data_IF_712709160706
#
_entry.id   IF_712709160706
#
_cell.length_a   1.000
_cell.length_b   1.000
_cell.length_c   1.000
_cell.angle_alpha   90.00
_cell.angle_beta   90.00
_cell.angle_gamma   90.00
#
_symmetry.space_group_name_H-M   'P 1'
#
loop_
_entity.id
_entity.type
_entity.pdbx_description
1 polymer ?
#
# COMPACT_ATOMS: atom_id res chain seq x y z
N UNK A 1 -11.17 -31.31 -22.11
CA UNK A 1 -12.72 -30.61 -22.87
C UNK A 1 -12.64 -30.74 -24.65
N UNK A 2 -11.44 -30.75 -25.66
CA UNK A 2 -11.17 -30.85 -26.78
C UNK A 2 -11.72 -32.74 -26.87
N UNK A 3 -10.89 -33.51 -26.21
CA UNK A 3 -11.47 -34.70 -26.85
C UNK A 3 -12.76 -35.26 -26.62
N UNK A 4 -13.41 -34.38 -25.79
CA UNK A 4 -14.85 -34.66 -25.50
C UNK A 4 -15.67 -34.25 -26.44
N UNK A 5 -15.32 -33.12 -26.95
CA UNK A 5 -16.00 -32.08 -28.07
C UNK A 5 -16.18 -32.13 -29.67
N UNK A 6 -14.39 -32.93 -29.74
CA UNK A 6 -14.16 -32.68 -31.21
C UNK A 6 -14.88 -34.39 -31.94
N UNK A 7 -15.27 -34.70 -31.52
CA UNK A 7 -16.52 -36.18 -32.38
C UNK A 7 -17.80 -35.52 -32.51
N UNK A 8 -18.00 -34.03 -31.74
CA UNK A 8 -19.43 -33.42 -31.78
C UNK A 8 -19.37 -32.50 -33.08
N UNK A 9 -18.32 -31.57 -33.03
CA UNK A 9 -17.52 -30.10 -33.39
C UNK A 9 -16.73 -30.33 -34.22
N UNK A 10 -16.06 -31.65 -34.83
CA UNK A 10 -15.10 -31.60 -35.30
C UNK A 10 -13.71 -30.66 -35.39
N UNK A 11 -12.99 -30.33 -36.83
CA UNK A 11 -11.90 -29.66 -36.75
C UNK A 11 -12.21 -28.11 -35.78
N UNK A 12 -13.51 -27.67 -35.73
CA UNK A 12 -14.08 -26.32 -35.20
C UNK A 12 -13.82 -26.45 -33.89
N UNK A 13 -13.79 -27.65 -33.00
CA UNK A 13 -13.75 -27.54 -31.73
C UNK A 13 -12.91 -26.48 -30.68
N UNK A 14 -12.02 -26.71 -31.31
CA UNK A 14 -10.69 -25.56 -30.83
C UNK A 14 -10.86 -24.23 -30.92
N UNK A 15 -11.70 -23.39 -32.27
CA UNK A 15 -11.77 -22.34 -32.67
C UNK A 15 -13.29 -21.61 -31.68
N UNK A 16 -14.45 -22.57 -31.54
CA UNK A 16 -15.36 -22.68 -30.62
C UNK A 16 -15.35 -22.61 -29.44
N UNK A 17 -14.59 -23.53 -28.60
CA UNK A 17 -14.34 -23.90 -26.95
C UNK A 17 -13.00 -23.05 -26.86
N UNK A 18 -12.02 -22.10 -27.69
CA UNK A 18 -11.15 -21.90 -26.83
C UNK A 18 -10.52 -20.59 -27.20
N UNK A 19 -11.19 -20.06 -28.73
CA UNK A 19 -11.12 -18.75 -29.20
C UNK A 19 -11.95 -17.95 -29.10
N UNK A 20 -12.94 -18.27 -28.06
CA UNK A 20 -14.06 -17.28 -28.13
C UNK A 20 -13.85 -16.10 -26.55
N UNK A 21 -14.20 -14.93 -26.85
CA UNK A 21 -14.16 -13.58 -26.27
C UNK A 21 -14.96 -13.94 -24.17
N UNK A 22 -15.32 -15.12 -24.42
CA UNK A 22 -15.95 -15.17 -23.08
C UNK A 22 -14.93 -15.94 -22.32
N UNK A 23 -13.77 -16.28 -22.47
CA UNK A 23 -12.95 -16.13 -21.69
C UNK A 23 -11.51 -15.71 -21.30
N UNK A 24 -11.64 -14.22 -22.27
CA UNK A 24 -10.94 -13.11 -22.06
C UNK A 24 -11.33 -11.89 -21.11
N UNK A 25 -10.76 -12.22 -19.71
CA UNK A 25 -10.69 -11.24 -19.00
C UNK A 25 -10.19 -9.68 -19.77
N UNK A 26 -11.36 -8.94 -20.12
CA UNK A 26 -11.15 -7.83 -20.88
C UNK A 26 -10.49 -7.32 -19.76
N UNK A 27 -9.13 -6.65 -20.15
CA UNK A 27 -8.44 -5.93 -19.33
C UNK A 27 -8.98 -4.55 -19.23
N UNK A 28 -9.33 -3.76 -17.80
CA UNK A 28 -9.74 -2.73 -17.95
C UNK A 28 -9.20 -1.73 -18.15
N UNK A 29 -9.14 -0.96 -19.25
CA UNK A 29 -8.39 0.06 -20.22
C UNK A 29 -8.54 1.29 -18.82
N UNK A 30 -8.06 1.59 -18.16
CA UNK A 30 -8.05 2.46 -16.93
C UNK A 30 -7.48 3.47 -18.05
N UNK A 31 -8.41 4.57 -18.43
CA UNK A 31 -7.88 5.63 -19.64
C UNK A 31 -7.60 6.80 -18.66
N UNK A 32 -6.78 7.29 -18.95
CA UNK A 32 -6.42 8.50 -17.88
C UNK A 32 -6.95 9.84 -18.14
N UNK A 33 -8.08 9.92 -19.04
CA UNK A 33 -8.76 11.16 -19.34
C UNK A 33 -9.88 10.90 -19.15
N UNK A 34 -10.81 9.80 -18.82
CA UNK A 34 -12.40 9.28 -18.65
C UNK A 34 -12.77 10.03 -17.00
N UNK A 35 -13.87 10.60 -17.94
CA UNK A 35 -14.97 11.02 -16.07
C UNK A 35 -14.80 10.65 -15.50
N UNK A 36 -14.48 9.80 -15.17
CA UNK A 36 -14.10 9.19 -13.54
C UNK A 36 -12.82 9.15 -13.14
N UNK A 37 -11.63 9.38 -14.46
CA UNK A 37 -10.36 9.66 -13.60
C UNK A 37 -10.20 10.86 -12.59
N UNK A 38 -11.20 11.69 -13.07
CA UNK A 38 -10.96 13.36 -12.20
C UNK A 38 -11.89 12.76 -10.62
N UNK A 39 -12.65 11.84 -10.14
CA UNK A 39 -13.19 11.60 -8.86
C UNK A 39 -11.76 10.64 -8.13
N UNK A 40 -11.11 10.11 -9.03
CA UNK A 40 -10.33 8.99 -8.89
C UNK A 40 -8.77 9.75 -8.21
N UNK A 41 -8.55 10.65 -8.47
CA UNK A 41 -7.57 11.75 -8.16
C UNK A 41 -7.28 12.03 -6.87
N UNK A 42 -6.70 11.37 -6.25
CA UNK A 42 -5.95 11.30 -4.80
C UNK A 42 -5.70 13.30 -4.49
N UNK A 43 -6.51 13.95 -4.20
CA UNK A 43 -6.42 14.79 -3.87
C UNK A 43 -5.37 15.35 -2.60
N UNK A 44 -4.29 15.79 -2.27
CA UNK A 44 -3.10 15.79 -0.98
C UNK A 44 -4.19 16.76 -0.18
N UNK A 45 -4.13 16.28 1.38
CA UNK A 45 -4.61 16.83 1.93
C UNK A 45 -3.73 17.56 3.63
N UNK A 46 -3.92 18.29 4.02
CA UNK A 46 -3.76 19.07 5.35
C UNK A 46 -3.16 17.76 6.08
N UNK A 47 -2.03 17.70 6.79
CA UNK A 47 -1.70 16.87 7.59
C UNK A 47 -2.17 17.05 8.94
N UNK A 48 -3.05 18.45 9.43
CA UNK A 48 -3.05 18.85 10.31
C UNK A 48 -4.28 18.75 10.45
N UNK A 49 -5.53 19.70 9.58
CA UNK A 49 -7.15 19.63 9.59
C UNK A 49 -8.01 18.57 8.65
N UNK A 50 -6.72 18.19 7.50
CA UNK A 50 -7.19 17.41 6.40
C UNK A 50 -8.03 18.06 5.55
N UNK A 51 -8.24 19.56 4.86
CA UNK A 51 -8.78 20.10 4.21
C UNK A 51 -7.83 19.82 3.22
N UNK A 52 -8.24 19.86 2.06
CA UNK A 52 -7.50 19.56 0.83
C UNK A 52 -6.41 20.68 0.08
N UNK A 53 -5.25 20.56 0.10
CA UNK A 53 -4.47 21.40 -0.46
C UNK A 53 -4.87 22.39 -1.94
N UNK A 54 -4.42 23.28 -1.90
CA UNK A 54 -3.82 23.64 -3.28
C UNK A 54 -2.59 23.92 -3.82
N UNK A 55 -1.75 23.10 -3.32
CA UNK A 55 -0.47 22.94 -3.72
C UNK A 55 0.08 21.86 -3.09
N UNK A 56 0.31 20.71 -4.21
CA UNK A 56 0.61 19.07 -3.60
C UNK A 56 1.44 19.03 -2.72
N UNK A 57 2.84 20.03 -3.24
CA UNK A 57 4.14 19.79 -2.16
C UNK A 57 4.14 20.47 -1.04
N UNK A 58 2.98 20.82 -0.06
CA UNK A 58 2.59 21.66 1.32
C UNK A 58 2.47 20.41 1.99
N UNK A 59 2.80 20.39 3.42
CA UNK A 59 2.49 19.34 4.03
C UNK A 59 1.06 19.88 4.92
N UNK A 60 1.32 20.88 5.73
CA UNK A 60 0.21 21.58 6.05
C UNK A 60 -0.34 23.06 5.35
N UNK A 61 -1.74 23.13 5.63
CA UNK A 61 -2.19 23.97 4.98
C UNK A 61 -2.05 25.64 5.68
N UNK A 62 -2.49 26.67 5.06
CA UNK A 62 -2.02 28.07 5.93
C UNK A 62 -2.52 28.48 7.03
N UNK A 63 -3.27 27.69 7.68
CA UNK A 63 -4.14 27.93 9.12
C UNK A 63 -3.43 27.33 9.95
N UNK A 64 -2.63 25.90 9.40
CA UNK A 64 -1.89 24.97 10.44
C UNK A 64 -0.69 25.59 10.23
N UNK A 65 -0.27 26.34 9.37
CA UNK A 65 0.99 26.82 9.27
C UNK A 65 1.92 27.22 10.31
N UNK A 66 1.15 27.99 11.13
CA UNK A 66 1.67 28.50 12.98
C UNK A 66 1.98 27.31 13.59
N UNK A 67 0.99 26.07 13.32
CA UNK A 67 1.00 25.25 14.29
C UNK A 67 2.17 23.88 13.72
N UNK A 68 3.00 24.20 12.44
CA UNK A 68 3.64 23.05 11.86
C UNK A 68 4.39 21.95 13.05
N UNK A 69 4.90 23.04 13.47
CA UNK A 69 6.18 22.31 14.62
C UNK A 69 4.94 21.26 15.61
N UNK A 70 4.17 21.96 16.36
CA UNK A 70 3.24 20.65 16.58
C UNK A 70 2.93 19.60 15.94
N UNK A 71 2.60 19.65 14.74
CA UNK A 71 1.93 18.76 13.85
C UNK A 71 2.71 17.69 13.65
N UNK A 72 3.87 18.16 13.13
CA UNK A 72 5.37 17.53 12.98
C UNK A 72 5.87 16.56 14.06
N UNK A 73 5.72 17.15 15.45
CA UNK A 73 6.08 16.43 16.62
C UNK A 73 5.36 15.40 17.20
N UNK A 74 3.90 15.81 16.92
CA UNK A 74 2.59 14.36 16.71
C UNK A 74 2.44 13.41 15.86
N UNK A 75 3.47 13.62 14.50
CA UNK A 75 3.52 12.61 13.48
C UNK A 75 4.63 11.85 13.93
N UNK A 76 6.04 12.41 14.38
CA UNK A 76 7.36 11.44 14.47
C UNK A 76 6.99 10.90 16.13
N UNK A 77 6.19 11.66 17.05
CA UNK A 77 5.92 10.75 18.08
C UNK A 77 4.85 9.49 17.86
N UNK A 78 4.24 9.43 16.61
CA UNK A 78 2.96 8.43 16.16
C UNK A 78 3.83 7.50 15.37
N UNK A 79 4.96 7.63 14.81
CA UNK A 79 6.34 6.66 14.12
C UNK A 79 7.15 5.98 15.22
N UNK A 80 7.29 6.82 16.19
CA UNK A 80 8.37 6.06 17.32
C UNK A 80 7.50 5.23 18.10
N UNK A 81 6.12 5.09 18.00
CA UNK A 81 5.36 4.31 18.91
C UNK A 81 5.15 2.57 17.76
N UNK A 82 5.23 3.43 16.74
CA UNK A 82 5.11 2.20 15.61
C UNK A 82 6.50 1.08 15.39
N UNK A 83 7.24 1.97 15.58
CA UNK A 83 8.78 1.52 15.85
C UNK A 83 9.07 0.32 16.89
N UNK A 84 8.47 1.16 17.70
CA UNK A 84 8.47 0.47 19.03
C UNK A 84 7.80 -0.74 19.06
N UNK A 85 6.40 -1.02 18.29
CA UNK A 85 5.69 -1.68 18.13
C UNK A 85 6.37 -2.64 16.86
N UNK A 86 6.83 -2.42 15.80
CA UNK A 86 7.56 -3.24 15.29
C UNK A 86 8.56 -4.29 15.58
N UNK A 87 9.57 -3.45 16.61
CA UNK A 87 10.55 -3.94 17.49
C UNK A 87 10.07 -4.59 18.04
N UNK A 88 9.46 -4.85 19.04
CA UNK A 88 8.84 -5.95 20.05
C UNK A 88 8.05 -6.97 18.65
N UNK A 89 7.29 -6.82 17.97
CA UNK A 89 6.96 -7.89 16.84
C UNK A 89 8.19 -8.71 16.08
N UNK A 90 9.12 -7.97 15.77
CA UNK A 90 10.55 -8.24 14.85
C UNK A 90 10.87 -9.80 16.05
N UNK A 91 10.97 -8.96 17.42
CA UNK A 91 12.03 -10.01 18.00
C UNK A 91 11.19 -11.26 18.33
N UNK A 92 9.78 -11.02 18.70
CA UNK A 92 9.07 -12.36 19.09
C UNK A 92 9.37 -13.37 17.63
N UNK A 93 9.54 -12.58 16.50
CA UNK A 93 9.51 -13.71 15.22
C UNK A 93 10.81 -14.43 15.37
N UNK A 94 12.01 -13.31 15.61
CA UNK A 94 13.11 -13.79 15.60
C UNK A 94 13.53 -15.16 16.92
N UNK A 95 12.49 -14.93 17.99
CA UNK A 95 12.38 -15.69 19.05
C UNK A 95 12.19 -17.19 18.55
N UNK A 96 11.19 -17.00 18.03
CA UNK A 96 10.02 -18.24 17.19
C UNK A 96 11.21 -18.44 16.17
N UNK A 97 11.95 -17.60 15.48
CA UNK A 97 12.71 -18.27 14.25
C UNK A 97 14.46 -19.21 15.16
N UNK A 98 14.54 -18.94 16.30
CA UNK A 98 15.36 -19.59 17.43
C UNK A 98 16.94 -18.85 16.88
N UNK A 99 16.97 -17.63 16.34
CA UNK A 99 18.01 -16.95 15.78
C UNK A 99 17.49 -15.06 16.16
N UNK A 100 18.80 -14.53 16.79
CA UNK A 100 18.41 -13.63 17.46
C UNK A 100 19.22 -11.91 16.50
N UNK A 101 19.63 -12.85 15.59
CA UNK A 101 21.15 -12.03 15.21
C UNK A 101 20.48 -12.17 13.64
N UNK A 102 19.83 -12.40 13.01
CA UNK A 102 19.62 -12.94 11.75
C UNK A 102 18.31 -12.32 11.26
N UNK A 103 17.85 -11.55 10.08
CA UNK A 103 16.76 -11.67 9.19
C UNK A 103 15.44 -12.43 9.66
N UNK A 104 14.35 -11.80 9.34
CA UNK A 104 13.17 -12.65 9.91
C UNK A 104 12.83 -12.78 8.78
N UNK A 105 13.36 -14.10 8.28
CA UNK A 105 12.33 -14.90 6.99
C UNK A 105 11.10 -15.65 7.17
N UNK A 106 10.66 -15.28 8.36
CA UNK A 106 8.99 -16.06 8.02
C UNK A 106 8.32 -15.63 7.86
N UNK A 107 7.34 -16.96 6.46
CA UNK A 107 6.03 -16.37 5.58
C UNK A 107 4.97 -17.25 6.32
N UNK A 108 5.06 -17.60 7.57
CA UNK A 108 3.93 -18.43 8.22
C UNK A 108 2.56 -17.66 7.81
N UNK A 109 1.58 -17.95 6.97
CA UNK A 109 0.17 -16.83 6.84
C UNK A 109 -0.60 -17.89 7.46
N UNK A 110 -0.61 -18.53 8.81
CA UNK A 110 -1.55 -19.13 9.80
C UNK A 110 -0.99 -18.35 11.30
N UNK A 111 -0.10 -17.28 11.05
CA UNK A 111 0.56 -16.83 12.43
C UNK A 111 -0.14 -15.50 12.44
N UNK A 112 -0.83 -14.64 13.39
CA UNK A 112 -1.33 -13.01 13.80
C UNK A 112 0.00 -12.54 13.79
N UNK A 113 1.19 -13.05 13.79
CA UNK A 113 2.06 -12.16 14.31
C UNK A 113 2.98 -11.93 13.26
N UNK A 114 2.63 -12.50 12.17
CA UNK A 114 3.15 -12.37 10.53
C UNK A 114 2.56 -11.28 10.36
N UNK A 115 1.11 -11.37 10.11
CA UNK A 115 0.30 -10.49 9.66
C UNK A 115 0.26 -9.01 10.43
N UNK A 116 0.78 -8.95 11.66
CA UNK A 116 1.18 -7.47 12.68
C UNK A 116 2.13 -7.02 11.94
N UNK A 117 3.25 -7.88 12.42
CA UNK A 117 4.20 -7.32 11.31
C UNK A 117 4.07 -6.91 10.07
N UNK A 118 3.49 -7.35 9.00
CA UNK A 118 3.26 -6.83 7.57
C UNK A 118 2.37 -5.33 8.08
N UNK A 119 1.78 -5.41 8.59
CA UNK A 119 0.74 -4.25 9.13
C UNK A 119 1.19 -2.81 9.17
N UNK A 120 1.98 -3.26 10.56
CA UNK A 120 2.79 -2.16 11.05
C UNK A 120 4.19 -1.57 10.14
N UNK A 121 4.77 -2.27 9.59
CA UNK A 121 5.69 -2.15 8.23
C UNK A 121 5.10 -1.27 7.51
N UNK A 122 3.96 -1.62 6.81
CA UNK A 122 2.73 -0.60 6.04
C UNK A 122 2.92 0.77 6.25
N UNK A 123 2.58 0.65 7.89
CA UNK A 123 1.94 2.01 8.60
C UNK A 123 2.75 2.66 8.59
N UNK A 124 4.27 1.80 8.78
CA UNK A 124 5.64 2.91 8.98
C UNK A 124 6.11 3.37 7.57
N UNK A 125 5.85 2.51 6.83
CA UNK A 125 6.14 3.37 5.75
C UNK A 125 5.39 4.70 5.00
N UNK A 126 4.08 4.16 5.31
CA UNK A 126 2.52 5.27 4.75
C UNK A 126 3.42 6.62 6.18
N UNK A 127 4.27 6.63 7.14
CA UNK A 127 4.36 7.58 7.94
C UNK A 127 5.83 8.31 7.11
N UNK A 128 6.53 7.41 7.04
CA UNK A 128 7.65 7.62 6.20
C UNK A 128 7.47 9.11 4.87
N UNK A 129 6.11 8.49 4.35
CA UNK A 129 5.80 9.65 3.17
C UNK A 129 4.98 10.80 3.72
N UNK A 130 4.18 10.97 5.26
CA UNK A 130 3.77 12.01 5.51
C UNK A 130 4.88 13.22 6.10
N UNK A 131 5.73 12.19 6.64
CA UNK A 131 6.99 12.80 7.16
C UNK A 131 8.00 13.50 6.08
N UNK A 132 8.06 12.88 5.14
CA UNK A 132 8.55 13.55 3.81
C UNK A 132 8.35 14.89 2.86
N UNK A 133 7.18 14.85 3.34
CA UNK A 133 6.41 16.16 3.34
C UNK A 133 6.56 17.50 4.04
N UNK A 134 7.29 17.32 5.41
CA UNK A 134 7.33 18.55 5.78
C UNK A 134 9.16 18.96 5.47
N UNK A 135 9.65 18.23 4.63
CA UNK A 135 11.04 18.99 4.11
C UNK A 135 11.78 17.20 4.44
N UNK A 136 12.79 17.29 3.63
CA UNK A 136 13.92 16.58 3.90
C UNK A 136 14.80 16.88 5.17
N UNK A 137 14.84 15.77 6.16
CA UNK A 137 15.00 16.12 7.36
C UNK A 137 17.01 16.57 7.32
N UNK A 138 17.53 16.43 6.74
CA UNK A 138 18.89 16.44 5.98
C UNK A 138 19.42 18.23 5.92
N UNK A 139 18.36 19.03 5.91
CA UNK A 139 18.36 20.52 6.05
C UNK A 139 18.33 21.09 7.53
N UNK A 140 18.74 21.00 8.17
CA UNK A 140 19.91 21.48 9.64
C UNK A 140 20.71 21.91 9.70
#
# INVERSE_FOLDING_TARGET
LLRIFEPILGEKAESILLKGEHTRTKSVVTSKVGALAAFTKKKMTCIGCKVPLAVETDAVCQHCKEKEGEIYQKQIAGVANLEEKFSKLWTQCQRCQGSLHEEVLCTSRDCPIFYLRKKVQIELSEQDKILQRFGDSGDW
#
